data_IF_948242474977
#
_entry.id   IF_948242474977
#
_cell.length_a   1.000
_cell.length_b   1.000
_cell.length_c   1.000
_cell.angle_alpha   90.00
_cell.angle_beta   90.00
_cell.angle_gamma   90.00
#
_symmetry.space_group_name_H-M   'P 1'
#
loop_
_entity.id
_entity.type
_entity.pdbx_description
1 polymer ?
#
# COMPACT_ATOMS: atom_id res chain seq x y z
N UNK A 1 9.73 1.78 -11.35
CA UNK A 1 10.15 2.35 -9.89
C UNK A 1 9.79 1.07 -8.60
N UNK A 2 8.51 0.98 -8.43
CA UNK A 2 8.62 -0.34 -7.54
C UNK A 2 9.06 -1.62 -7.96
N UNK A 3 8.63 -1.73 -9.13
CA UNK A 3 8.98 -2.89 -9.61
C UNK A 3 10.45 -3.48 -9.90
N UNK A 4 11.37 -2.15 -10.66
CA UNK A 4 12.45 -2.17 -10.16
C UNK A 4 13.38 -2.30 -9.03
N UNK A 5 12.19 -1.91 -8.00
CA UNK A 5 13.53 -2.09 -6.56
C UNK A 5 13.33 -3.35 -6.12
N UNK A 6 12.51 -4.62 -6.71
CA UNK A 6 12.42 -6.01 -6.75
C UNK A 6 13.05 -6.51 -7.25
N UNK A 7 12.69 -6.33 -8.92
CA UNK A 7 13.57 -7.02 -9.83
C UNK A 7 15.12 -6.84 -9.80
N UNK A 8 15.68 -6.22 -9.00
CA UNK A 8 16.97 -6.21 -8.41
C UNK A 8 17.17 -7.06 -7.44
N UNK A 9 16.19 -8.03 -6.68
CA UNK A 9 16.65 -9.19 -6.05
C UNK A 9 16.72 -10.76 -6.64
N UNK A 10 17.87 -10.83 -6.66
CA UNK A 10 18.05 -12.28 -7.27
C UNK A 10 17.81 -13.48 -6.48
N UNK A 11 17.35 -14.49 -7.24
CA UNK A 11 16.65 -15.95 -6.79
C UNK A 11 15.24 -16.24 -6.71
N UNK A 12 14.66 -15.11 -6.96
CA UNK A 12 13.12 -14.61 -7.09
C UNK A 12 12.63 -14.74 -8.46
N UNK A 13 11.07 -15.45 -8.79
CA UNK A 13 10.90 -15.08 -9.66
C UNK A 13 9.44 -13.91 -9.48
N UNK A 14 9.91 -12.65 -10.02
CA UNK A 14 8.73 -11.54 -9.91
C UNK A 14 7.64 -11.72 -10.54
N UNK A 15 6.08 -11.41 -9.97
CA UNK A 15 4.99 -11.21 -10.27
C UNK A 15 4.75 -9.81 -10.39
N UNK A 16 3.86 -9.14 -11.08
CA UNK A 16 3.10 -7.91 -10.74
C UNK A 16 1.73 -8.12 -11.01
N UNK A 17 1.03 -7.41 -9.55
CA UNK A 17 -0.38 -7.23 -9.83
C UNK A 17 -0.86 -6.20 -10.37
N UNK A 18 -1.44 -6.01 -11.40
CA UNK A 18 -1.85 -4.41 -11.77
C UNK A 18 -3.44 -4.09 -11.94
N UNK A 19 -3.96 -3.59 -11.20
CA UNK A 19 -4.98 -2.78 -10.89
C UNK A 19 -5.31 -1.86 -11.67
N UNK A 20 -4.99 -1.23 -12.95
CA UNK A 20 -5.95 -0.47 -14.09
C UNK A 20 -6.74 -0.82 -14.64
N UNK A 21 -7.14 -2.50 -14.58
CA UNK A 21 -8.06 -2.88 -15.52
C UNK A 21 -9.49 -3.08 -14.21
N UNK A 22 -8.98 -2.55 -13.25
CA UNK A 22 -10.32 -3.05 -12.05
C UNK A 22 -11.60 -1.57 -12.12
N UNK A 23 -12.61 -1.95 -12.19
CA UNK A 23 -13.55 -1.14 -12.29
C UNK A 23 -14.75 -1.20 -11.28
N UNK A 24 -14.11 -2.17 -10.21
CA UNK A 24 -14.85 -2.20 -9.03
C UNK A 24 -14.57 -2.49 -8.02
N UNK A 25 -14.39 -2.34 -6.78
CA UNK A 25 -13.76 -2.32 -5.48
C UNK A 25 -13.08 -3.98 -5.29
N UNK A 26 -14.16 -4.91 -5.79
CA UNK A 26 -13.79 -6.05 -5.56
C UNK A 26 -12.59 -6.72 -6.31
N UNK A 27 -12.96 -6.16 -7.53
CA UNK A 27 -12.05 -6.63 -9.07
C UNK A 27 -10.55 -7.23 -7.94
N UNK A 28 -10.22 -5.98 -7.05
CA UNK A 28 -8.83 -5.47 -6.50
C UNK A 28 -8.07 -7.29 -5.74
N UNK A 29 -9.31 -7.65 -4.73
CA UNK A 29 -8.87 -8.83 -4.44
C UNK A 29 -8.97 -9.91 -5.12
N UNK A 30 -9.66 -9.72 -6.38
CA UNK A 30 -10.06 -11.26 -6.99
C UNK A 30 -8.77 -11.08 -8.16
N UNK A 31 -8.04 -10.05 -8.82
CA UNK A 31 -7.16 -10.13 -9.08
C UNK A 31 -5.98 -10.28 -8.50
N UNK A 32 -5.27 -9.95 -7.67
CA UNK A 32 -4.15 -10.49 -6.72
C UNK A 32 -4.45 -12.00 -6.06
N UNK A 33 -5.70 -12.51 -5.85
CA UNK A 33 -6.27 -13.64 -6.09
C UNK A 33 -5.65 -14.67 -6.81
N UNK A 34 -5.97 -14.42 -8.42
CA UNK A 34 -6.31 -15.01 -9.33
C UNK A 34 -4.32 -14.91 -9.73
N UNK A 35 -3.86 -13.85 -9.39
CA UNK A 35 -2.28 -14.11 -9.59
C UNK A 35 -1.50 -15.03 -9.21
N UNK A 36 -1.81 -15.29 -6.96
CA UNK A 36 -1.52 -16.07 -6.62
C UNK A 36 -1.46 -17.38 -6.44
N UNK A 37 -2.68 -17.93 -7.33
CA UNK A 37 -3.14 -19.20 -7.56
C UNK A 37 -2.32 -19.56 -8.75
N UNK A 38 -1.83 -18.57 -9.89
CA UNK A 38 -1.40 -19.11 -10.79
C UNK A 38 0.41 -19.27 -10.35
N UNK A 39 0.88 -18.78 -9.18
CA UNK A 39 2.13 -19.32 -8.74
C UNK A 39 2.35 -20.50 -8.40
N UNK A 40 1.42 -21.90 -8.42
CA UNK A 40 1.69 -22.99 -8.01
C UNK A 40 2.30 -23.64 -6.28
N UNK A 41 2.65 -22.41 -5.60
CA UNK A 41 3.42 -22.36 -4.39
C UNK A 41 2.66 -21.29 -3.50
N UNK A 42 3.05 -21.22 -2.15
CA UNK A 42 2.32 -20.06 -1.36
C UNK A 42 3.80 -18.89 -2.12
N UNK A 43 2.96 -17.82 -1.88
CA UNK A 43 4.05 -16.88 -2.27
C UNK A 43 4.54 -15.90 -1.36
N UNK A 44 6.06 -14.87 -1.01
CA UNK A 44 6.16 -13.99 -0.33
C UNK A 44 5.21 -12.67 -1.58
N UNK A 45 4.79 -11.92 -0.84
CA UNK A 45 3.52 -10.42 -1.17
C UNK A 45 4.01 -9.27 -0.78
N UNK A 46 4.46 -8.20 -1.78
CA UNK A 46 4.83 -7.37 -1.59
C UNK A 46 3.56 -6.19 -1.90
N UNK A 47 3.32 -5.68 -1.04
CA UNK A 47 2.23 -4.39 -0.91
C UNK A 47 2.69 -3.09 -1.04
N UNK A 48 2.37 -2.36 -1.68
CA UNK A 48 2.17 -0.67 -1.15
C UNK A 48 1.16 -0.05 -1.06
N UNK A 49 0.37 0.65 -0.02
CA UNK A 49 -0.83 1.70 -0.15
C UNK A 49 -1.86 0.34 -0.29
N UNK A 50 -2.49 0.80 -1.46
CA UNK A 50 -3.98 -0.27 -1.83
C UNK A 50 -3.12 -1.59 -2.03
N UNK A 51 -2.17 -1.77 -2.90
CA UNK A 51 -1.34 -2.87 -2.70
C UNK A 51 -1.38 -3.87 -1.32
N UNK A 52 -0.97 -2.82 -0.06
CA UNK A 52 -0.51 -3.67 1.22
C UNK A 52 -2.21 -4.16 1.56
N UNK A 53 -2.85 -2.90 1.34
CA UNK A 53 -4.63 -3.46 1.57
C UNK A 53 -4.92 -4.84 1.13
N UNK A 54 -4.88 -4.84 -0.54
CA UNK A 54 -5.13 -6.05 -0.87
C UNK A 54 -4.46 -7.43 -0.63
N UNK A 55 -3.24 -7.04 -0.85
CA UNK A 55 -2.32 -7.80 0.07
C UNK A 55 -2.94 -8.95 2.06
N UNK A 56 -3.40 -7.92 2.27
CA UNK A 56 -4.04 -8.67 3.69
C UNK A 56 -5.47 -9.11 3.41
N UNK A 57 -6.01 -8.32 2.96
CA UNK A 57 -7.63 -9.29 2.09
C UNK A 57 -7.33 -10.58 1.67
N UNK A 58 -6.41 -11.19 0.85
CA UNK A 58 -6.27 -12.23 0.14
C UNK A 58 -5.33 -12.84 1.53
N UNK A 59 -4.60 -12.53 2.23
CA UNK A 59 -3.74 -13.50 3.33
C UNK A 59 -4.82 -13.80 4.25
N UNK A 60 -6.11 -12.75 4.68
CA UNK A 60 -6.84 -13.59 5.18
C UNK A 60 -8.13 -14.35 4.61
N UNK A 61 -8.58 -14.27 3.21
CA UNK A 61 -9.44 -15.25 2.58
C UNK A 61 -8.46 -16.42 2.14
N UNK A 62 -7.29 -16.25 2.07
CA UNK A 62 -6.67 -17.64 1.13
C UNK A 62 -5.71 -17.43 1.77
N UNK A 63 -5.42 -17.99 3.24
CA UNK A 63 -3.70 -17.94 3.88
C UNK A 63 -2.79 -18.95 2.94
N UNK A 64 -3.71 -19.64 2.53
CA UNK A 64 -2.62 -21.17 2.09
C UNK A 64 -1.74 -20.80 0.43
N UNK A 65 -2.13 -19.52 -0.01
CA UNK A 65 -1.62 -18.60 -1.06
C UNK A 65 -0.32 -17.46 -0.90
N UNK A 66 -0.46 -17.22 0.52
CA UNK A 66 0.96 -16.40 1.12
C UNK A 66 1.48 -17.23 2.14
N UNK A 67 2.53 -16.79 1.78
CA UNK A 67 3.72 -17.57 3.02
C UNK A 67 4.28 -16.18 3.78
N UNK A 68 4.32 -15.21 3.43
CA UNK A 68 4.35 -14.05 4.08
C UNK A 68 4.00 -12.60 3.55
N UNK A 69 3.94 -11.48 4.50
CA UNK A 69 3.57 -10.49 3.59
C UNK A 69 4.62 -9.39 4.31
N UNK A 70 5.30 -8.76 3.27
CA UNK A 70 6.38 -7.23 3.18
C UNK A 70 5.40 -6.02 2.91
N UNK A 71 4.63 -5.37 3.93
CA UNK A 71 3.70 -4.43 4.16
C UNK A 71 4.22 -2.51 4.01
N UNK A 72 4.01 -1.95 2.88
CA UNK A 72 4.41 -0.80 3.03
C UNK A 72 3.50 0.86 3.52
N UNK A 73 3.86 0.96 4.15
CA UNK A 73 1.98 1.60 4.98
C UNK A 73 0.42 1.21 4.54
N UNK A 74 0.57 -0.08 5.22
CA UNK A 74 -0.67 -0.82 5.41
C UNK A 74 -1.04 -0.25 6.89
N UNK A 75 -2.26 -0.01 6.12
CA UNK A 75 -3.65 -0.21 7.63
C UNK A 75 -4.48 -0.83 7.87
N UNK A 76 -5.15 -1.17 9.37
CA UNK A 76 -6.71 -2.22 8.98
C UNK A 76 -7.56 -1.54 8.50
N UNK A 77 -7.84 -0.27 8.50
CA UNK A 77 -8.83 0.27 7.91
C UNK A 77 -8.40 1.86 7.03
N UNK A 78 -9.11 2.18 6.39
CA UNK A 78 -8.30 3.33 5.46
C UNK A 78 -9.15 4.29 5.90
N UNK A 79 -10.44 4.49 6.00
CA UNK A 79 -11.69 5.45 6.58
C UNK A 79 -11.73 5.69 8.01
N UNK A 80 -11.41 6.51 8.65
CA UNK A 80 -11.63 6.70 10.06
C UNK A 80 -12.82 6.45 10.46
N UNK A 81 -13.26 5.47 11.82
CA UNK A 81 -14.42 4.68 11.93
C UNK A 81 -14.99 6.34 13.21
N UNK A 82 -14.15 7.38 13.56
CA UNK A 82 -14.44 8.61 14.60
C UNK A 82 -13.50 9.54 14.93
N UNK A 83 -14.21 10.19 15.49
CA UNK A 83 -12.62 10.99 15.84
C UNK A 83 -11.21 10.24 17.24
N UNK A 84 -10.35 10.75 16.81
CA UNK A 84 -9.26 10.38 16.95
C UNK A 84 -8.81 8.89 16.84
N UNK A 85 -9.61 8.56 15.80
CA UNK A 85 -9.05 7.10 14.98
C UNK A 85 -8.25 7.63 13.78
N UNK A 86 -7.08 6.70 13.89
CA UNK A 86 -6.30 6.55 12.48
C UNK A 86 -7.24 6.50 10.96
N UNK A 87 -6.89 7.40 10.24
CA UNK A 87 -7.94 6.97 8.86
C UNK A 87 -7.89 8.94 8.38
N UNK A 88 -8.68 8.14 7.21
CA UNK A 88 -8.83 9.58 6.43
C UNK A 88 -10.53 9.72 6.69
N UNK A 89 -10.76 11.39 6.59
CA UNK A 89 -12.39 11.53 6.63
C UNK A 89 -13.45 10.72 5.41
N UNK A 90 -14.11 10.59 5.85
CA UNK A 90 -14.91 9.72 5.23
C UNK A 90 -15.55 10.62 3.50
N UNK A 91 -15.55 12.23 3.69
CA UNK A 91 -15.85 13.32 3.08
C UNK A 91 -14.83 13.45 2.13
N UNK A 92 -13.34 12.89 2.71
CA UNK A 92 -12.29 13.59 1.98
C UNK A 92 -11.93 12.30 0.45
N UNK A 93 -12.40 11.10 0.49
CA UNK A 93 -12.49 10.40 -0.55
C UNK A 93 -13.74 11.02 -1.45
N UNK A 94 -14.70 11.43 -1.01
CA UNK A 94 -15.74 12.22 -1.89
C UNK A 94 -15.58 12.96 -2.45
N UNK A 95 -14.53 13.64 -1.66
CA UNK A 95 -13.88 15.11 -2.67
C UNK A 95 -12.69 15.06 -3.52
N UNK A 96 -12.05 14.06 -2.86
CA UNK A 96 -11.03 13.39 -4.21
C UNK A 96 -11.67 12.29 -4.83
N UNK A 97 -12.85 11.89 -5.34
CA UNK A 97 -13.66 11.01 -5.90
C UNK A 97 -14.08 11.99 -7.12
N UNK A 98 -14.63 13.41 -6.47
CA UNK A 98 -15.11 14.64 -7.43
C UNK A 98 -13.89 15.43 -8.19
N UNK A 99 -13.29 15.56 -7.25
CA UNK A 99 -11.57 16.24 -8.19
C UNK A 99 -11.30 15.34 -9.28
N UNK A 100 -11.68 14.00 -9.44
CA UNK A 100 -10.57 13.18 -10.18
C UNK A 100 -11.67 13.32 -11.74
N UNK A 101 -12.91 13.38 -11.62
CA UNK A 101 -13.94 13.69 -12.93
C UNK A 101 -13.20 14.46 -13.43
N UNK A 102 -13.37 16.04 -12.75
CA UNK A 102 -13.67 17.35 -12.91
C UNK A 102 -12.38 17.57 -13.24
N UNK A 103 -10.82 16.66 -12.79
CA UNK A 103 -9.20 17.70 -12.96
C UNK A 103 -8.82 16.40 -12.39
N UNK A 104 -8.84 14.96 -13.61
CA UNK A 104 -8.06 13.86 -13.02
C UNK A 104 -6.33 14.35 -12.42
N UNK A 105 -5.68 15.19 -13.34
CA UNK A 105 -4.03 15.58 -13.45
C UNK A 105 -3.98 16.17 -12.51
N UNK A 106 -4.44 17.01 -12.17
CA UNK A 106 -4.68 17.93 -10.94
C UNK A 106 -4.81 17.54 -9.77
N UNK A 107 -6.02 16.33 -9.45
CA UNK A 107 -6.24 15.71 -8.49
C UNK A 107 -4.57 14.94 -8.30
N UNK A 108 -4.11 14.30 -9.55
CA UNK A 108 -3.00 13.03 -8.99
C UNK A 108 -1.99 13.94 -8.72
N UNK A 109 -1.78 15.22 -9.19
CA UNK A 109 -0.95 15.61 -9.00
C UNK A 109 -0.69 16.61 -7.15
N UNK A 110 -1.94 16.94 -7.01
CA UNK A 110 -1.89 17.26 -5.56
C UNK A 110 -1.53 15.92 -4.68
N UNK A 111 -2.35 15.14 -4.93
CA UNK A 111 -2.51 13.79 -4.25
C UNK A 111 -0.89 13.08 -3.89
N UNK A 112 0.49 13.36 -5.26
CA UNK A 112 1.29 12.68 -5.21
C UNK A 112 2.10 13.75 -4.08
N UNK A 113 2.05 15.19 -4.39
CA UNK A 113 2.44 16.23 -3.17
C UNK A 113 2.30 15.65 -1.50
N UNK A 114 1.14 15.01 -1.69
CA UNK A 114 0.61 14.65 -0.22
C UNK A 114 1.10 13.28 0.18
N UNK A 115 1.99 12.59 -0.92
CA UNK A 115 2.44 11.24 -0.46
C UNK A 115 3.90 11.68 -0.07
N UNK A 116 4.48 12.83 -0.55
CA UNK A 116 5.53 13.50 0.30
C UNK A 116 5.61 13.95 1.67
N UNK A 117 6.92 13.86 2.53
CA UNK A 117 6.82 14.91 3.50
C UNK A 117 7.25 16.36 3.35
N UNK A 118 7.62 17.07 4.22
CA UNK A 118 8.04 18.27 3.83
C UNK A 118 9.86 18.51 3.43
N UNK A 119 10.20 17.48 4.13
CA UNK A 119 11.62 17.15 3.83
C UNK A 119 11.98 16.88 2.75
N UNK A 120 11.26 16.08 1.99
CA UNK A 120 11.10 15.31 1.22
C UNK A 120 11.15 16.13 -0.32
N UNK A 121 9.51 16.97 -0.26
CA UNK A 121 9.23 18.14 -1.05
C UNK A 121 10.73 19.21 -0.93
N UNK A 122 11.29 19.75 -0.18
CA UNK A 122 12.34 20.56 -0.37
C UNK A 122 13.72 19.86 -0.63
N UNK A 123 13.83 18.42 -0.56
CA UNK A 123 14.91 17.81 -1.47
C UNK A 123 14.30 17.94 -3.03
N UNK A 124 13.26 18.13 -3.62
CA UNK A 124 12.53 17.98 -5.15
C UNK A 124 12.21 17.14 -5.77
N UNK A 125 12.04 16.25 -4.40
CA UNK A 125 11.63 14.89 -5.37
C UNK A 125 9.89 14.50 -5.78
N UNK A 126 9.32 15.90 -5.95
CA UNK A 126 8.16 16.16 -6.23
C UNK A 126 8.24 15.44 -7.64
N UNK A 127 9.38 15.70 -8.92
CA UNK A 127 9.57 15.22 -9.97
C UNK A 127 9.37 13.78 -10.03
N UNK A 128 9.74 13.00 -9.25
CA UNK A 128 10.21 11.32 -9.42
C UNK A 128 9.09 10.73 -9.09
N UNK A 129 7.72 11.37 -8.54
CA UNK A 129 6.08 10.49 -8.38
C UNK A 129 5.52 10.57 -9.86
N UNK A 130 6.53 11.07 -10.93
CA UNK A 130 5.91 10.33 -12.51
C UNK A 130 5.56 8.79 -12.54
N UNK A 131 4.21 8.33 -12.11
CA UNK A 131 3.81 7.63 -13.03
C UNK A 131 2.76 7.49 -14.34
N UNK A 132 2.18 7.02 -14.95
CA UNK A 132 0.94 7.03 -16.19
C UNK A 132 -0.25 7.25 -15.39
N UNK A 133 -1.20 8.03 -16.18
CA UNK A 133 -1.98 8.36 -15.62
C UNK A 133 -3.06 6.88 -15.74
N UNK A 134 -3.23 6.44 -14.06
CA UNK A 134 -4.28 5.06 -14.59
C UNK A 134 -5.84 5.69 -14.88
N UNK A 135 -6.77 4.74 -15.73
CA UNK A 135 -8.19 4.76 -16.38
C UNK A 135 -8.58 5.50 -15.24
N UNK A 136 -9.34 6.52 -15.63
CA UNK A 136 -10.24 7.13 -14.22
C UNK A 136 -11.23 6.34 -13.19
N UNK A 137 -11.81 5.46 -14.15
CA UNK A 137 -12.34 4.12 -13.89
C UNK A 137 -12.06 3.59 -12.29
N UNK A 138 -10.52 2.66 -12.79
CA UNK A 138 -9.66 1.84 -12.16
C UNK A 138 -9.09 3.17 -11.04
N UNK A 139 -9.06 4.39 -11.14
CA UNK A 139 -9.24 5.17 -9.70
C UNK A 139 -10.80 5.30 -8.84
N UNK A 140 -11.56 5.47 -9.51
CA UNK A 140 -12.85 5.81 -9.00
C UNK A 140 -12.94 4.03 -7.86
N UNK A 141 -12.55 3.15 -8.57
CA UNK A 141 -12.83 1.68 -7.92
C UNK A 141 -11.41 1.52 -7.05
N UNK A 142 -10.61 1.95 -7.01
CA UNK A 142 -9.51 2.66 -5.60
C UNK A 142 -9.85 3.28 -4.65
N UNK A 143 -10.66 4.08 -4.85
CA UNK A 143 -11.07 5.07 -4.08
C UNK A 143 -12.15 4.15 -3.07
N UNK A 144 -13.29 3.55 -3.90
CA UNK A 144 -14.58 2.81 -3.13
C UNK A 144 -13.75 1.36 -2.63
N UNK A 145 -12.90 0.46 -3.50
CA UNK A 145 -12.15 -0.19 -2.52
C UNK A 145 -11.85 0.53 -0.87
N UNK A 146 -10.40 1.81 -1.00
CA UNK A 146 -10.28 2.16 0.63
C UNK A 146 -11.90 2.85 1.58
N UNK A 147 -12.81 2.73 0.40
CA UNK A 147 -14.19 3.35 1.23
C UNK A 147 -14.39 2.64 2.03
N UNK A 148 -14.39 0.53 1.55
CA UNK A 148 -15.25 -0.52 2.02
C UNK A 148 -13.77 -0.97 3.13
N UNK A 149 -12.89 -0.96 2.85
CA UNK A 149 -11.44 -1.64 3.25
C UNK A 149 -11.47 -1.71 4.98
N UNK A 150 -11.64 -2.94 5.59
CA UNK A 150 -11.72 -2.99 6.75
C UNK A 150 -11.12 -4.45 7.19
N UNK A 151 -10.20 -4.85 8.30
CA UNK A 151 -9.36 -6.26 8.27
C UNK A 151 -9.59 -6.14 9.68
N UNK A 152 -9.72 -7.35 10.18
CA UNK A 152 -9.82 -8.10 11.58
C UNK A 152 -7.88 -8.76 11.03
N UNK A 153 -7.28 -7.75 12.13
CA UNK A 153 -5.67 -8.59 12.13
C UNK A 153 -5.45 -9.73 12.55
N UNK A 154 -6.61 -10.42 13.41
CA UNK A 154 -6.82 -11.52 13.96
C UNK A 154 -6.88 -12.67 12.72
N UNK A 155 -7.32 -11.93 12.02
CA UNK A 155 -7.42 -12.90 10.86
C UNK A 155 -6.34 -13.46 9.99
N UNK A 156 -5.51 -12.59 10.13
CA UNK A 156 -4.05 -12.89 9.51
C UNK A 156 -2.86 -13.96 10.24
N UNK A 157 -3.15 -14.94 9.55
CA UNK A 157 -2.28 -16.26 10.22
C UNK A 157 -0.98 -16.24 9.48
N UNK A 158 0.12 -15.34 8.45
CA UNK A 158 1.23 -15.31 8.25
C UNK A 158 1.72 -14.57 8.87
N UNK A 159 3.10 -14.71 8.69
CA UNK A 159 4.06 -13.25 9.23
C UNK A 159 3.94 -12.31 8.35
N UNK A 160 4.07 -11.16 9.34
CA UNK A 160 3.84 -9.59 8.36
C UNK A 160 5.08 -9.24 8.70
N UNK A 161 5.96 -8.21 7.95
CA UNK A 161 6.52 -7.03 8.07
C UNK A 161 6.65 -6.06 7.33
N UNK A 162 5.85 -4.99 8.26
CA UNK A 162 5.34 -3.43 7.69
C UNK A 162 6.82 -2.59 8.04
N UNK A 163 6.91 -1.89 6.83
CA UNK A 163 7.23 -0.74 6.72
C UNK A 163 6.33 0.90 6.90
N UNK A 164 6.85 1.88 7.12
CA UNK A 164 6.18 2.99 7.54
C UNK A 164 6.84 3.86 7.48
N UNK A 165 6.73 5.43 6.60
CA UNK A 165 7.15 6.60 6.48
C UNK A 165 6.61 7.32 8.30
N UNK A 166 7.44 7.79 9.03
CA UNK A 166 7.11 8.62 10.35
C UNK A 166 6.62 10.23 9.81
N UNK A 167 6.57 10.42 8.75
CA UNK A 167 6.15 11.74 8.29
C UNK A 167 5.16 11.31 7.17
N UNK A 168 4.32 10.17 6.94
CA UNK A 168 3.08 9.77 6.58
C UNK A 168 1.89 10.24 6.77
N UNK A 169 1.53 11.47 5.30
CA UNK A 169 -0.07 12.35 6.14
C UNK A 169 -0.92 11.57 5.08
N UNK A 170 -0.89 10.35 4.51
CA UNK A 170 -1.57 9.56 3.85
C UNK A 170 -2.54 8.51 4.43
N UNK A 171 -1.23 7.62 4.84
CA UNK A 171 -1.65 6.54 6.06
C UNK A 171 -0.94 6.89 7.36
N UNK A 172 -0.76 7.61 8.25
CA UNK A 172 -0.14 8.03 9.59
C UNK A 172 0.34 6.52 10.19
N UNK A 173 1.59 6.69 10.44
CA UNK A 173 2.48 6.00 11.06
C UNK A 173 1.48 5.14 12.42
N UNK A 174 0.46 6.03 12.87
CA UNK A 174 0.11 5.00 13.97
C UNK A 174 -1.39 4.20 13.65
N UNK A 175 -1.68 4.36 12.32
CA UNK A 175 -2.03 3.24 11.75
C UNK A 175 -1.42 2.35 11.84
N UNK A 176 -0.58 1.71 11.01
CA UNK A 176 0.20 0.80 11.00
C UNK A 176 0.74 0.28 12.50
N UNK A 177 0.90 0.54 13.37
CA UNK A 177 1.33 0.58 14.71
C UNK A 177 -0.14 -0.07 15.11
N UNK A 178 -1.12 0.53 15.11
CA UNK A 178 -2.38 -0.03 15.56
C UNK A 178 -3.04 -1.44 14.54
N UNK A 179 -2.44 -1.37 13.80
CA UNK A 179 -2.59 -2.85 13.00
C UNK A 179 -1.50 -4.18 13.15
N UNK A 180 -0.18 -3.42 13.50
CA UNK A 180 0.61 -4.41 14.04
C UNK A 180 0.55 -4.93 15.74
N UNK A 181 -0.06 -3.98 16.17
CA UNK A 181 -0.03 -4.33 17.67
C UNK A 181 -1.86 -5.62 17.59
N UNK A 182 -2.64 -5.99 17.02
CA UNK A 182 -3.19 -6.78 16.67
C UNK A 182 -2.60 -8.44 15.73
N UNK A 183 -1.52 -8.05 15.06
CA UNK A 183 -1.33 -9.14 14.02
C UNK A 183 -0.21 -10.38 15.04
N UNK A 184 -0.56 -11.10 15.35
CA UNK A 184 0.06 -12.58 15.63
C UNK A 184 1.54 -12.71 16.05
N UNK A 185 1.76 -12.48 14.43
CA UNK A 185 3.24 -12.10 13.93
C UNK A 185 3.91 -11.38 13.01
N UNK A 186 4.37 -10.08 13.85
CA UNK A 186 4.49 -8.92 12.96
C UNK A 186 6.02 -8.31 13.24
N UNK A 187 6.69 -7.33 12.54
CA UNK A 187 7.86 -6.31 12.37
C UNK A 187 7.32 -5.54 11.99
N UNK A 188 8.05 -3.72 12.30
CA UNK A 188 7.17 -2.57 11.90
C UNK A 188 8.59 -1.87 12.26
N UNK A 189 9.21 -1.25 10.97
CA UNK A 189 10.11 -0.68 10.72
C UNK A 189 9.35 1.00 10.54
N UNK A 190 10.20 2.33 11.39
CA UNK A 190 9.73 3.44 10.89
C UNK A 190 10.78 4.13 10.38
N UNK A 191 10.38 5.24 9.38
CA UNK A 191 11.41 5.68 8.88
C UNK A 191 11.67 7.03 9.23
N UNK A 192 12.46 7.59 9.79
CA UNK A 192 11.94 9.31 10.06
C UNK A 192 12.27 10.18 9.01
N UNK A 193 11.61 11.32 9.12
CA UNK A 193 11.29 12.00 8.17
C UNK A 193 11.11 11.70 7.03
N UNK A 194 10.38 10.76 6.22
CA UNK A 194 9.84 9.44 4.99
C UNK A 194 8.49 9.82 5.42
N UNK A 195 7.79 10.20 3.77
CA UNK A 195 6.27 10.38 3.59
C UNK A 195 5.33 8.92 3.72
N UNK A 196 4.71 8.69 2.80
CA UNK A 196 3.92 7.86 1.91
C UNK A 196 4.41 6.58 1.31
N UNK A 197 5.55 7.71 0.75
CA UNK A 197 6.28 6.58 -0.58
C UNK A 197 7.91 6.23 -0.06
N UNK A 198 7.70 5.37 0.21
CA UNK A 198 9.29 4.71 1.17
C UNK A 198 9.84 4.18 -0.33
N UNK A 199 9.62 3.46 -0.82
CA UNK A 199 10.08 3.04 -2.29
C UNK A 199 11.07 3.79 -3.36
N UNK A 200 9.91 4.98 -2.94
CA UNK A 200 10.45 6.07 -4.02
C UNK A 200 11.45 7.41 -3.78
N UNK A 201 10.86 7.64 -2.52
CA UNK A 201 11.83 8.52 -1.93
C UNK A 201 12.75 8.30 -0.84
N UNK A 202 12.97 6.80 -0.16
CA UNK A 202 13.91 6.12 0.56
C UNK A 202 14.27 5.05 -0.09
N UNK A 203 14.66 4.98 -1.41
CA UNK A 203 14.76 4.09 -2.46
C UNK A 203 15.93 2.45 -1.58
N UNK A 204 17.18 3.52 -1.21
CA UNK A 204 18.17 2.42 -0.29
C UNK A 204 17.94 2.08 1.15
N UNK A 205 17.08 2.92 1.79
CA UNK A 205 16.49 2.30 3.13
C UNK A 205 15.40 1.11 2.83
N UNK A 206 14.15 1.12 1.91
CA UNK A 206 13.42 0.62 1.80
C UNK A 206 14.14 -1.09 1.15
N UNK A 207 14.93 -0.90 0.36
CA UNK A 207 15.99 -2.06 -0.52
C UNK A 207 16.64 -2.37 0.70
N UNK A 208 17.40 -1.71 1.74
CA UNK A 208 17.71 -2.49 2.93
C UNK A 208 16.90 -2.87 3.53
N UNK A 209 15.85 -3.02 3.66
CA UNK A 209 14.59 -3.13 5.08
C UNK A 209 14.35 -4.53 3.67
N UNK A 210 13.87 -4.75 2.86
CA UNK A 210 13.27 -5.40 2.02
C UNK A 210 14.47 -6.70 1.54
N UNK A 211 15.98 -6.47 1.72
CA UNK A 211 16.60 -7.65 1.98
C UNK A 211 16.93 -8.65 2.96
N UNK A 212 16.25 -7.54 4.21
CA UNK A 212 16.69 -7.94 5.46
C UNK A 212 15.62 -9.07 5.71
N UNK A 213 14.05 -8.82 5.67
CA UNK A 213 12.64 -9.58 5.51
C UNK A 213 12.68 -10.53 4.69
N UNK A 214 13.36 -10.52 3.47
CA UNK A 214 13.45 -11.70 2.14
C UNK A 214 14.26 -12.72 3.14
N UNK A 215 15.76 -12.15 3.80
CA UNK A 215 16.42 -13.31 4.48
C UNK A 215 15.93 -14.17 5.50
N UNK A 216 14.55 -13.80 6.07
CA UNK A 216 13.54 -14.33 6.81
C UNK A 216 13.03 -15.55 6.25
#
# INVERSE_FOLDING_TARGET
MFAEAIAALPGYRHLACEFASCRAAADHAAAARRLLEGCGAPARVVGWSLGALVALEVAAAAPALVRRLHLVAPTRRFVADGPGEPGVAPEALDALGARLRRDREGALRAFRRQMLSAAERRGGLDAVLGAPPAPLEALLAGLEYFASFEIDPAAIAVPVDVLVGAADRIVPARAARVLVGGLAQASLVELPQVGHAPPISAPEAFRAWLGEVLAR
#
